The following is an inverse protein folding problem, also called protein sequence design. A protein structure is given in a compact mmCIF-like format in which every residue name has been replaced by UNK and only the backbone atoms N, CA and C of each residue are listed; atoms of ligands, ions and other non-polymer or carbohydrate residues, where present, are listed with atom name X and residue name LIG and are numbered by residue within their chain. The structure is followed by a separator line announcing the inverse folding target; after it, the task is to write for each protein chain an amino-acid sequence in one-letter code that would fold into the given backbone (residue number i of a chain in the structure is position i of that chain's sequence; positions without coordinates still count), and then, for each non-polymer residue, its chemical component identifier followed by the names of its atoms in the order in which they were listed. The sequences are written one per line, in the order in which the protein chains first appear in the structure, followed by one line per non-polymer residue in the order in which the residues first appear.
data_IF_325046551795
#
_entry.id   IF_325046551795
#
_cell.length_a   1.000
_cell.length_b   1.000
_cell.length_c   1.000
_cell.angle_alpha   90.00
_cell.angle_beta   90.00
_cell.angle_gamma   90.00
#
_symmetry.space_group_name_H-M   'P 1'
#
loop_
_entity.id
_entity.type
_entity.pdbx_description
1 polymer ?
#
# COMPACT_ATOMS: atom_id res chain seq x y z
N UNK A 1 -27.94 30.13 -0.25
CA UNK A 1 -27.51 31.74 -0.91
C UNK A 1 -26.24 31.48 -1.75
N UNK A 2 -26.52 31.50 -3.50
CA UNK A 2 -25.84 31.52 -4.44
C UNK A 2 -24.44 30.59 -4.63
N UNK A 3 -24.37 29.46 -5.01
CA UNK A 3 -23.45 28.37 -5.66
C UNK A 3 -22.72 29.49 -7.00
N UNK A 4 -21.75 29.62 -6.75
CA UNK A 4 -20.73 30.33 -8.02
C UNK A 4 -20.40 28.85 -9.01
N UNK A 5 -20.55 28.94 -10.42
CA UNK A 5 -20.07 28.03 -11.19
C UNK A 5 -18.42 28.01 -10.92
N UNK A 6 -18.12 27.09 -11.32
CA UNK A 6 -16.45 26.68 -11.44
C UNK A 6 -15.72 26.91 -12.72
N UNK A 7 -16.04 28.48 -12.77
CA UNK A 7 -14.75 29.23 -14.26
C UNK A 7 -13.73 29.13 -13.65
N UNK A 8 -13.08 27.98 -14.82
CA UNK A 8 -11.40 28.16 -14.83
C UNK A 8 -10.73 29.53 -14.95
N UNK A 9 -9.40 29.68 -14.46
CA UNK A 9 -8.77 31.22 -14.47
C UNK A 9 -9.14 32.02 -13.95
N UNK A 10 -8.75 31.96 -12.46
CA UNK A 10 -8.09 33.84 -12.03
C UNK A 10 -7.70 33.27 -10.59
N UNK A 11 -6.51 33.29 -10.34
CA UNK A 11 -6.13 33.16 -8.73
C UNK A 11 -4.52 33.44 -8.90
N UNK A 12 -3.78 34.50 -8.35
CA UNK A 12 -2.43 34.01 -7.51
C UNK A 12 -2.04 32.84 -7.34
N UNK A 13 -1.45 32.04 -7.87
CA UNK A 13 -1.24 30.54 -7.08
C UNK A 13 -0.75 31.06 -6.09
N UNK A 14 -1.48 30.33 -4.77
CA UNK A 14 -0.72 30.66 -3.56
C UNK A 14 0.47 30.33 -3.21
N UNK A 15 1.02 30.96 -2.23
CA UNK A 15 2.60 31.19 -2.28
C UNK A 15 2.65 29.55 -1.87
N UNK A 16 4.11 29.12 -2.29
CA UNK A 16 4.58 27.82 -1.94
C UNK A 16 4.67 28.09 -0.25
N UNK A 17 4.24 26.92 1.05
CA UNK A 17 4.45 26.60 1.92
C UNK A 17 5.25 25.84 2.60
N UNK A 18 6.61 25.87 3.03
CA UNK A 18 7.16 24.84 3.37
C UNK A 18 6.80 24.22 4.72
N UNK A 19 6.72 23.13 5.35
CA UNK A 19 6.43 22.53 6.43
C UNK A 19 7.20 21.43 6.59
N UNK A 20 7.89 21.67 7.65
CA UNK A 20 9.16 20.24 7.93
C UNK A 20 8.56 19.72 8.96
N UNK A 21 8.42 18.31 8.94
CA UNK A 21 7.61 17.37 10.05
C UNK A 21 6.56 17.51 9.90
N UNK A 22 5.64 17.31 11.08
CA UNK A 22 4.46 17.13 11.47
C UNK A 22 3.16 18.76 10.81
N UNK A 23 2.23 18.38 10.28
CA UNK A 23 1.56 19.55 10.09
C UNK A 23 0.64 19.30 11.23
N UNK A 24 0.79 20.70 11.63
CA UNK A 24 -0.58 20.78 12.97
C UNK A 24 -1.92 20.85 13.03
N UNK A 25 -2.71 19.83 13.67
CA UNK A 25 -3.95 19.96 13.67
C UNK A 25 -4.86 20.88 13.91
N UNK A 26 -4.55 22.13 14.38
CA UNK A 26 -5.15 23.35 14.69
C UNK A 26 -4.99 24.11 13.17
N UNK A 27 -4.10 23.47 12.36
CA UNK A 27 -4.09 24.63 10.88
C UNK A 27 -5.12 24.31 10.34
N UNK A 28 -6.00 25.22 9.19
CA UNK A 28 -6.78 25.48 8.74
C UNK A 28 -6.01 25.68 7.47
N UNK A 29 -6.20 24.49 6.31
CA UNK A 29 -5.19 24.31 5.16
C UNK A 29 -6.23 25.53 3.91
N UNK A 30 -6.31 26.89 3.31
CA UNK A 30 -6.60 26.76 2.85
C UNK A 30 -7.16 25.88 1.56
N UNK A 31 -8.13 26.49 0.53
CA UNK A 31 -8.83 25.60 -0.56
C UNK A 31 -7.61 26.09 -1.25
N UNK A 32 -7.36 25.24 -2.09
CA UNK A 32 -6.33 25.29 -3.45
C UNK A 32 -4.58 26.14 -2.69
N UNK A 33 -4.19 25.82 -1.72
CA UNK A 33 -3.00 25.94 -1.25
C UNK A 33 -2.37 24.91 -1.71
N UNK A 34 -0.79 25.45 -1.82
CA UNK A 34 0.59 24.57 -2.38
C UNK A 34 1.34 24.40 -0.85
N UNK A 35 1.32 23.58 -0.71
CA UNK A 35 2.47 22.75 0.81
C UNK A 35 3.65 21.92 -0.12
N UNK A 36 4.93 22.18 0.61
CA UNK A 36 5.76 21.53 0.39
C UNK A 36 6.38 20.72 1.84
N UNK A 37 5.92 19.50 2.15
CA UNK A 37 6.23 18.78 3.28
C UNK A 37 6.97 17.85 3.00
N UNK A 38 8.40 18.55 4.12
CA UNK A 38 9.47 17.86 3.91
C UNK A 38 9.31 16.66 5.73
N UNK A 39 9.30 15.30 4.98
CA UNK A 39 8.98 14.42 5.75
C UNK A 39 10.44 14.14 6.69
N UNK A 40 10.84 13.54 7.36
CA UNK A 40 11.70 13.83 8.25
C UNK A 40 12.57 12.17 8.14
N UNK A 41 11.38 11.28 8.68
CA UNK A 41 11.70 9.74 8.38
C UNK A 41 10.16 8.92 8.24
N UNK A 42 10.12 8.52 6.95
CA UNK A 42 9.12 7.80 6.40
C UNK A 42 9.15 6.35 6.53
N UNK A 43 10.50 6.01 7.18
CA UNK A 43 10.15 4.48 7.68
C UNK A 43 10.38 4.52 9.20
N UNK A 44 10.05 5.37 9.65
CA UNK A 44 10.13 5.21 11.15
C UNK A 44 9.56 4.03 11.91
N UNK A 45 10.02 3.70 12.97
CA UNK A 45 9.08 2.45 13.40
C UNK A 45 8.93 0.98 12.51
N UNK A 46 7.65 0.95 12.66
CA UNK A 46 7.03 -0.33 11.96
C UNK A 46 6.60 0.09 10.28
N UNK A 47 6.73 0.90 9.92
CA UNK A 47 6.61 2.18 8.56
C UNK A 47 8.27 1.27 8.01
N UNK A 48 9.42 0.64 8.40
CA UNK A 48 10.31 0.30 7.78
C UNK A 48 10.57 -0.81 7.78
N UNK A 49 9.43 -1.85 7.65
CA UNK A 49 9.54 -3.51 8.68
C UNK A 49 9.69 -4.06 6.56
N UNK A 50 8.66 -3.33 5.62
CA UNK A 50 9.06 -3.53 4.45
C UNK A 50 8.69 -2.26 3.62
N UNK A 51 9.76 -2.61 2.23
CA UNK A 51 9.63 -1.05 1.24
C UNK A 51 7.86 -1.84 0.24
N UNK A 52 7.42 -0.86 0.35
CA UNK A 52 5.95 -0.74 -0.15
C UNK A 52 6.03 0.71 -1.55
N UNK A 53 5.38 0.33 -2.86
CA UNK A 53 5.60 1.36 -4.19
C UNK A 53 4.47 2.41 -3.39
N UNK A 54 4.22 3.81 -3.90
CA UNK A 54 3.51 5.10 -3.87
C UNK A 54 2.33 4.77 -2.16
N UNK A 55 3.37 4.92 -1.32
CA UNK A 55 3.23 5.03 0.06
C UNK A 55 3.11 6.73 0.29
N UNK A 56 1.82 7.24 0.43
CA UNK A 56 2.20 8.83 0.83
C UNK A 56 2.58 9.08 2.43
N UNK A 57 3.46 9.59 2.52
CA UNK A 57 4.36 9.97 3.95
C UNK A 57 3.41 9.97 5.05
N UNK A 58 3.80 9.37 6.22
CA UNK A 58 3.38 9.33 7.16
C UNK A 58 2.13 10.52 8.57
N UNK A 59 3.20 11.70 8.32
CA UNK A 59 2.99 12.99 8.88
C UNK A 59 1.66 13.49 8.42
N UNK A 60 1.06 13.04 6.84
CA UNK A 60 -0.46 13.37 5.93
C UNK A 60 -1.58 12.67 6.90
N UNK A 61 -1.08 11.16 6.87
CA UNK A 61 -2.60 10.62 7.90
C UNK A 61 -2.40 10.91 9.18
N UNK A 62 -1.09 11.08 9.77
CA UNK A 62 -1.37 11.72 11.20
C UNK A 62 -1.78 12.99 11.35
N UNK A 63 -1.65 13.42 10.52
CA UNK A 63 -2.66 14.83 10.05
C UNK A 63 -4.03 15.05 10.39
N UNK A 64 -4.24 14.17 9.62
CA UNK A 64 -6.28 14.03 8.93
C UNK A 64 -6.61 13.34 10.19
N UNK A 65 -5.42 12.26 11.26
CA UNK A 65 -6.40 11.52 12.18
C UNK A 65 -6.69 12.59 13.38
N UNK A 66 -5.39 12.96 13.87
CA UNK A 66 -5.26 14.12 14.59
C UNK A 66 -6.49 14.96 14.67
N UNK A 67 -6.73 15.50 13.61
CA UNK A 67 -7.73 16.84 13.33
C UNK A 67 -9.56 16.25 13.36
N UNK A 68 -9.68 15.39 12.66
CA UNK A 68 -10.49 14.62 12.29
C UNK A 68 -11.09 13.72 13.18
N UNK A 69 -10.68 12.98 14.07
CA UNK A 69 -11.32 11.82 15.46
C UNK A 69 -10.72 12.38 16.68
N UNK A 70 -10.98 11.80 17.80
CA UNK A 70 -10.78 11.82 18.81
C UNK A 70 -10.17 10.43 19.15
N UNK A 71 -9.39 10.19 20.22
CA UNK A 71 -9.17 9.06 20.89
C UNK A 71 -10.20 8.14 21.13
N UNK A 72 -9.78 7.00 20.71
CA UNK A 72 -10.91 5.68 20.78
C UNK A 72 -12.03 5.49 19.50
N UNK A 73 -11.84 6.52 18.67
CA UNK A 73 -12.40 6.45 17.57
C UNK A 73 -12.22 5.69 16.38
N UNK A 74 -13.18 5.66 15.50
CA UNK A 74 -12.83 4.45 14.09
C UNK A 74 -12.57 4.89 13.08
N UNK A 75 -11.21 4.70 12.90
CA UNK A 75 -10.57 5.28 11.75
C UNK A 75 -10.33 4.16 10.65
N UNK A 76 -10.78 4.56 8.86
CA UNK A 76 -10.97 3.90 7.64
C UNK A 76 -9.93 3.73 7.30
N UNK A 77 -9.12 2.90 6.35
CA UNK A 77 -8.84 3.01 5.32
C UNK A 77 -9.19 2.31 4.05
N UNK A 78 -9.80 2.80 3.59
CA UNK A 78 -10.50 2.12 2.16
C UNK A 78 -9.68 0.99 1.20
N UNK A 79 -8.47 1.57 0.68
CA UNK A 79 -7.48 1.30 0.18
C UNK A 79 -6.12 0.91 0.92
N UNK A 80 -5.63 0.29 1.91
CA UNK A 80 -5.02 0.64 3.13
C UNK A 80 -3.48 0.45 2.44
N UNK A 81 -3.19 -0.68 1.29
CA UNK A 81 -2.09 -0.83 0.86
C UNK A 81 -0.90 -1.52 2.08
N UNK A 82 0.08 -1.00 2.34
CA UNK A 82 0.89 -1.33 3.37
C UNK A 82 0.57 -0.75 4.93
N UNK A 83 -0.88 -0.27 4.94
CA UNK A 83 -1.74 0.26 6.52
C UNK A 83 -0.96 1.06 7.31
N UNK A 84 -0.58 2.23 6.36
CA UNK A 84 0.20 3.22 6.90
C UNK A 84 -0.94 4.50 7.69
N UNK A 85 -1.90 4.25 7.59
CA UNK A 85 -3.24 4.93 7.99
C UNK A 85 -3.38 3.89 9.70
N UNK A 86 -3.31 2.78 9.16
CA UNK A 86 -3.97 1.93 10.37
C UNK A 86 -2.48 2.21 11.70
N UNK A 87 -1.53 1.89 11.34
CA UNK A 87 0.15 2.42 11.80
C UNK A 87 -0.06 3.90 12.81
N UNK A 88 -0.04 5.09 12.25
CA UNK A 88 -0.60 6.24 12.50
C UNK A 88 -1.79 6.72 13.51
N UNK A 89 -2.90 5.89 13.27
CA UNK A 89 -4.29 5.68 13.99
C UNK A 89 -3.93 5.13 15.22
N UNK A 90 -3.47 3.52 15.38
CA UNK A 90 -2.82 3.08 16.85
C UNK A 90 -1.92 4.33 17.61
N UNK A 91 -0.79 4.47 16.87
CA UNK A 91 -0.06 5.22 17.52
C UNK A 91 -0.79 6.40 18.26
N UNK A 92 -2.06 7.09 17.38
CA UNK A 92 -2.57 7.91 18.23
C UNK A 92 -3.93 7.31 19.00
N UNK A 93 -3.93 6.63 19.16
CA UNK A 93 -4.94 6.06 20.50
C UNK A 93 -6.28 5.81 19.33
N UNK A 94 -6.47 5.43 18.36
CA UNK A 94 -7.63 5.31 17.42
C UNK A 94 -7.52 3.84 17.38
N UNK A 95 -8.95 3.32 17.15
CA UNK A 95 -9.36 2.50 16.48
C UNK A 95 -9.13 2.38 14.59
N UNK A 96 -8.84 0.95 14.13
CA UNK A 96 -8.83 1.23 12.52
C UNK A 96 -9.64 0.14 11.60
N UNK A 97 -10.03 0.42 10.96
CA UNK A 97 -10.03 -0.82 9.93
C UNK A 97 -9.52 -0.82 8.64
N UNK A 98 -8.95 -1.44 8.38
CA UNK A 98 -7.74 -1.39 6.71
C UNK A 98 -8.11 -2.33 5.94
N UNK A 99 -8.86 -2.15 4.72
CA UNK A 99 -9.52 -2.99 3.75
C UNK A 99 -8.70 -2.61 2.70
N UNK A 100 -7.92 -4.16 1.79
CA UNK A 100 -7.05 -3.83 0.84
C UNK A 100 -7.71 -5.57 -0.07
N UNK A 101 -7.16 -5.62 -1.20
CA UNK A 101 -7.85 -6.53 -1.74
C UNK A 101 -6.41 -7.27 -2.06
N UNK A 102 -5.32 -7.15 -1.87
CA UNK A 102 -4.12 -7.66 -2.19
C UNK A 102 -3.66 -8.40 -0.73
N UNK A 103 -3.42 -9.44 -0.80
CA UNK A 103 -3.21 -10.25 0.46
C UNK A 103 -2.08 -10.24 1.09
N UNK A 104 -1.13 -9.75 0.21
CA UNK A 104 0.29 -9.06 0.80
C UNK A 104 0.11 -7.94 1.66
N UNK A 105 -0.38 -7.11 0.98
CA UNK A 105 -0.99 -5.18 1.75
C UNK A 105 -1.62 -5.96 3.31
N UNK A 106 -2.25 -6.76 3.09
CA UNK A 106 -3.15 -7.18 4.34
C UNK A 106 -2.29 -7.90 5.66
N UNK A 107 -1.81 -8.40 4.96
CA UNK A 107 -0.32 -9.41 5.90
C UNK A 107 0.77 -8.27 6.33
N UNK A 108 1.47 -7.45 5.58
CA UNK A 108 2.39 -6.46 5.89
C UNK A 108 1.19 -5.01 6.96
N UNK A 109 0.15 -4.56 6.85
CA UNK A 109 -0.32 -4.02 7.55
C UNK A 109 -0.42 -5.34 8.87
N UNK A 110 -1.00 -6.08 8.84
CA UNK A 110 -1.40 -6.98 10.67
C UNK A 110 0.26 -6.66 11.15
N UNK A 111 1.10 -6.94 10.20
CA UNK A 111 2.34 -7.06 11.39
C UNK A 111 2.93 -5.83 11.79
N UNK A 112 2.54 -4.78 10.52
CA UNK A 112 2.88 -3.41 11.20
C UNK A 112 1.84 -2.84 12.35
N UNK A 113 1.27 -3.05 12.46
CA UNK A 113 -0.24 -3.08 13.72
C UNK A 113 -0.03 -3.79 14.57
N UNK A 114 0.78 -4.65 15.15
CA UNK A 114 1.01 -5.89 16.07
C UNK A 114 1.96 -5.55 16.67
N UNK A 115 2.09 -5.85 18.54
CA UNK A 115 3.27 -5.56 18.80
C UNK A 115 3.36 -6.88 19.44
N UNK A 116 4.73 -6.98 19.74
CA UNK A 116 5.27 -8.57 20.01
C UNK A 116 6.11 -8.49 20.96
N UNK A 117 5.78 -9.08 22.01
CA UNK A 117 6.98 -9.29 22.99
C UNK A 117 8.33 -9.39 22.79
N UNK A 118 8.84 -8.80 23.57
CA UNK A 118 9.88 -8.59 23.23
C UNK A 118 10.58 -10.37 23.93
N UNK A 119 10.58 -10.48 24.92
CA UNK A 119 11.32 -11.88 25.24
C UNK A 119 10.89 -13.37 24.79
N UNK A 120 9.52 -12.90 23.53
CA UNK A 120 9.10 -14.54 23.06
C UNK A 120 9.89 -13.95 21.51
N UNK A 121 9.79 -12.68 21.18
CA UNK A 121 10.68 -12.24 20.02
C UNK A 121 12.08 -12.78 19.88
N UNK A 122 12.53 -12.38 20.98
CA UNK A 122 14.21 -13.25 21.10
C UNK A 122 13.78 -14.65 21.25
N UNK A 123 13.67 -15.25 21.63
CA UNK A 123 13.37 -16.95 21.42
C UNK A 123 12.73 -17.17 20.57
N UNK A 124 11.87 -16.84 19.50
CA UNK A 124 11.63 -16.74 18.20
C UNK A 124 13.02 -16.81 17.04
N UNK A 125 13.93 -15.75 17.20
CA UNK A 125 15.04 -15.02 16.55
C UNK A 125 16.11 -15.89 16.56
N UNK A 126 16.26 -16.13 18.61
CA UNK A 126 16.88 -17.54 18.63
C UNK A 126 17.17 -18.90 17.91
N UNK A 127 15.59 -19.52 18.09
CA UNK A 127 15.25 -20.65 17.49
C UNK A 127 15.74 -20.41 16.00
N UNK A 128 15.59 -19.68 14.94
CA UNK A 128 14.93 -19.67 13.83
C UNK A 128 16.60 -18.90 13.62
N UNK A 129 17.82 -18.54 14.15
CA UNK A 129 19.13 -19.06 13.79
C UNK A 129 19.84 -20.12 14.14
N UNK A 130 19.94 -20.75 15.10
CA UNK A 130 20.12 -22.19 15.50
C UNK A 130 19.63 -22.98 14.37
N UNK A 131 18.11 -23.01 13.88
CA UNK A 131 17.69 -23.59 12.85
C UNK A 131 18.69 -23.84 11.51
N UNK A 132 19.05 -22.24 11.07
CA UNK A 132 19.72 -21.99 10.19
C UNK A 132 21.24 -22.00 10.41
N UNK A 133 21.96 -22.01 11.26
CA UNK A 133 23.40 -22.65 11.37
C UNK A 133 23.38 -24.44 11.30
N UNK A 134 21.94 -25.18 11.62
CA UNK A 134 22.35 -26.49 11.51
C UNK A 134 22.12 -26.60 9.95
N UNK A 135 21.59 -26.09 8.89
CA UNK A 135 21.11 -26.33 7.50
C UNK A 135 22.36 -25.83 6.72
N UNK A 136 23.55 -24.74 7.28
CA UNK A 136 24.68 -24.23 6.77
C UNK A 136 25.93 -25.48 7.34
N UNK A 137 25.80 -26.27 8.29
CA UNK A 137 26.53 -27.31 8.92
C UNK A 137 25.96 -28.44 8.21
N UNK A 138 24.98 -28.88 7.73
CA UNK A 138 24.09 -30.20 7.11
C UNK A 138 24.36 -30.83 5.72
N UNK A 139 25.04 -30.09 4.96
CA UNK A 139 25.27 -30.33 3.57
C UNK A 139 24.30 -30.72 2.60
N UNK A 140 24.32 -31.27 1.94
CA UNK A 140 23.28 -32.27 0.92
C UNK A 140 22.32 -32.55 1.76
N UNK A 141 22.15 -33.16 2.76
CA UNK A 141 20.60 -33.67 3.12
C UNK A 141 20.44 -32.48 3.55
N UNK A 142 20.74 -31.60 4.64
CA UNK A 142 19.93 -30.66 4.91
C UNK A 142 19.12 -29.61 3.58
N UNK A 143 19.61 -29.30 1.97
CA UNK A 143 19.61 -28.82 1.36
C UNK A 143 18.22 -29.47 0.64
N UNK A 144 18.37 -30.72 0.08
CA UNK A 144 17.32 -31.60 0.35
C UNK A 144 15.90 -31.39 1.00
N UNK A 145 16.53 -31.18 2.35
CA UNK A 145 14.99 -31.09 3.03
C UNK A 145 14.49 -29.40 3.33
N UNK A 146 15.85 -28.43 3.24
CA UNK A 146 15.42 -27.22 2.51
C UNK A 146 13.93 -27.42 1.68
N UNK A 147 14.98 -27.87 0.12
CA UNK A 147 13.51 -27.42 -1.20
C UNK A 147 12.33 -28.13 -0.84
N UNK A 148 12.38 -29.14 -0.07
CA UNK A 148 10.73 -29.86 0.33
C UNK A 148 9.85 -27.98 0.95
N UNK A 149 10.07 -27.12 1.40
CA UNK A 149 9.98 -26.14 1.72
C UNK A 149 9.83 -24.73 0.68
N UNK A 150 10.35 -25.43 -0.80
CA UNK A 150 10.15 -23.96 -1.48
C UNK A 150 8.52 -24.10 -1.85
N UNK A 151 7.78 -23.37 -1.86
CA UNK A 151 6.86 -23.23 -2.84
C UNK A 151 6.86 -23.80 -4.07
N UNK A 152 5.81 -24.40 -5.10
CA UNK A 152 5.94 -24.17 -6.68
C UNK A 152 5.26 -23.07 -7.01
N UNK A 153 6.12 -23.08 -8.18
CA UNK A 153 5.28 -21.65 -8.97
C UNK A 153 5.92 -21.88 -10.00
N UNK A 154 5.34 -20.92 -11.17
CA UNK A 154 6.12 -21.01 -12.85
C UNK A 154 7.32 -20.56 -13.25
N UNK A 155 7.92 -20.67 -13.53
CA UNK A 155 9.31 -20.05 -13.97
C UNK A 155 10.48 -20.61 -12.61
N UNK A 156 10.68 -20.92 -11.58
CA UNK A 156 11.46 -20.68 -10.37
C UNK A 156 12.94 -20.14 -10.83
N UNK A 157 13.26 -21.59 -11.64
CA UNK A 157 14.89 -21.02 -12.35
C UNK A 157 15.18 -19.45 -13.32
N UNK A 158 14.16 -19.19 -13.77
CA UNK A 158 14.13 -17.51 -14.03
C UNK A 158 14.78 -16.74 -13.12
N UNK A 159 13.77 -16.87 -12.16
CA UNK A 159 13.49 -15.85 -11.08
C UNK A 159 14.31 -15.80 -10.13
N UNK A 160 15.58 -17.55 -9.81
CA UNK A 160 16.41 -18.01 -8.88
C UNK A 160 17.22 -18.59 -9.14
N UNK A 161 18.03 -18.89 -8.33
CA UNK A 161 19.30 -19.80 -8.59
C UNK A 161 18.61 -20.81 -7.79
N UNK A 162 19.59 -22.14 -7.78
CA UNK A 162 19.15 -23.09 -6.85
C UNK A 162 18.78 -22.91 -5.53
N UNK A 163 20.61 -22.48 -5.21
CA UNK A 163 20.97 -22.21 -4.33
C UNK A 163 20.07 -21.19 -3.18
N UNK A 164 19.66 -20.08 -3.81
CA UNK A 164 18.61 -19.26 -3.20
C UNK A 164 17.46 -20.00 -2.56
N UNK A 165 16.96 -21.03 -3.49
CA UNK A 165 15.68 -21.65 -3.35
C UNK A 165 15.93 -22.28 -2.14
N UNK A 166 17.04 -23.08 -2.24
CA UNK A 166 17.49 -24.35 -1.08
C UNK A 166 17.58 -22.89 0.63
N UNK A 167 18.15 -21.81 0.07
CA UNK A 167 18.12 -21.00 1.29
C UNK A 167 16.96 -20.11 1.81
N UNK A 168 15.83 -20.21 1.13
CA UNK A 168 14.96 -19.45 1.06
C UNK A 168 13.95 -20.66 2.04
N UNK A 169 14.09 -22.04 1.32
CA UNK A 169 13.06 -23.37 1.59
C UNK A 169 14.02 -23.46 3.86
N UNK A 170 14.60 -23.36 3.68
CA UNK A 170 15.44 -23.34 4.59
C UNK A 170 14.63 -22.20 5.82
N UNK A 171 15.16 -21.12 5.47
CA UNK A 171 14.21 -20.18 6.14
C UNK A 171 12.44 -20.64 6.64
N UNK A 172 12.10 -20.82 5.40
CA UNK A 172 10.51 -21.82 5.47
C UNK A 172 10.62 -23.14 6.84
N UNK A 173 11.40 -23.82 6.21
CA UNK A 173 11.53 -24.55 7.10
C UNK A 173 12.01 -24.86 8.86
N UNK A 174 12.73 -23.69 8.77
CA UNK A 174 12.75 -23.26 10.30
C UNK A 174 11.46 -22.22 11.20
N UNK A 175 10.38 -22.33 10.47
CA UNK A 175 9.32 -21.93 11.52
C UNK A 175 9.02 -22.69 11.67
N UNK A 176 8.90 -23.89 11.76
CA UNK A 176 8.51 -25.47 12.42
C UNK A 176 9.01 -25.07 14.09
N UNK A 177 10.81 -24.82 13.81
CA UNK A 177 11.36 -25.10 14.87
C UNK A 177 11.03 -23.40 15.91
N UNK A 178 10.46 -22.30 15.12
CA UNK A 178 9.85 -21.09 15.98
C UNK A 178 8.91 -21.44 16.81
N UNK A 179 7.68 -22.33 16.26
CA UNK A 179 6.83 -23.01 16.71
C UNK A 179 6.81 -23.68 17.96
N UNK A 180 7.41 -24.27 18.26
CA UNK A 180 8.10 -25.13 19.23
C UNK A 180 8.69 -24.72 20.42
N UNK A 181 9.46 -23.85 20.15
CA UNK A 181 10.56 -22.83 21.12
C UNK A 181 9.37 -21.58 21.42
N UNK A 182 8.47 -21.64 20.76
CA UNK A 182 7.61 -20.00 22.20
C UNK A 182 6.21 -21.11 22.20
N UNK A 183 5.99 -21.94 22.05
CA UNK A 183 4.92 -23.19 23.46
C UNK A 183 5.12 -22.54 24.77
N UNK A 184 3.96 -22.09 25.30
CA UNK A 184 2.75 -22.36 24.52
C UNK A 184 2.21 -21.20 24.08
N UNK A 185 2.92 -19.90 23.83
CA UNK A 185 2.67 -18.72 23.15
C UNK A 185 2.09 -18.70 21.91
N UNK A 186 1.28 -17.73 21.35
CA UNK A 186 0.73 -17.87 20.16
C UNK A 186 1.72 -17.69 18.94
N UNK A 187 1.94 -18.26 17.66
CA UNK A 187 3.00 -18.27 17.13
C UNK A 187 2.22 -17.64 16.11
N UNK A 188 1.76 -17.15 15.49
CA UNK A 188 1.27 -16.81 14.50
C UNK A 188 1.36 -15.17 14.18
N UNK A 189 1.72 -14.21 14.86
CA UNK A 189 2.11 -12.94 15.19
C UNK A 189 3.49 -12.94 15.09
N UNK A 190 4.50 -13.79 15.98
CA UNK A 190 6.04 -13.91 15.22
C UNK A 190 6.31 -14.64 14.00
N UNK A 191 5.38 -15.58 13.48
CA UNK A 191 5.59 -15.91 12.40
C UNK A 191 5.64 -15.25 10.99
N UNK A 192 4.49 -14.73 11.05
CA UNK A 192 4.11 -13.40 10.65
C UNK A 192 4.95 -12.31 10.41
N UNK A 193 5.67 -11.94 11.53
CA UNK A 193 6.36 -10.86 11.35
C UNK A 193 8.24 -11.34 10.76
N UNK A 194 8.53 -12.74 10.58
CA UNK A 194 9.14 -13.63 10.26
C UNK A 194 8.85 -13.52 8.40
N UNK A 195 8.02 -13.62 8.10
CA UNK A 195 7.42 -13.83 6.90
C UNK A 195 7.89 -12.90 6.24
N UNK A 196 7.32 -12.00 6.73
CA UNK A 196 7.67 -10.54 6.33
C UNK A 196 9.19 -9.84 6.24
N UNK A 197 10.05 -10.34 7.10
CA UNK A 197 11.69 -10.30 7.14
C UNK A 197 11.66 -11.09 5.81
N UNK A 198 11.34 -12.11 5.81
CA UNK A 198 11.49 -12.67 4.62
C UNK A 198 11.46 -11.87 3.11
N UNK A 199 10.01 -11.99 3.33
CA UNK A 199 9.67 -11.13 1.63
C UNK A 199 10.09 -9.57 1.38
N UNK A 200 11.46 -8.81 2.58
CA UNK A 200 11.44 -7.53 2.08
C UNK A 200 13.09 -7.98 1.47
N UNK A 201 13.80 -9.63 1.27
CA UNK A 201 14.74 -9.45 1.09
C UNK A 201 14.64 -10.11 -0.63
N UNK A 202 13.44 -10.88 -0.57
CA UNK A 202 13.23 -12.05 -2.07
C UNK A 202 13.62 -10.99 -3.32
N UNK A 203 13.36 -9.42 -3.86
CA UNK A 203 13.70 -9.21 -4.24
C UNK A 203 15.05 -9.06 -4.77
N UNK A 204 15.74 -8.97 -3.65
CA UNK A 204 17.26 -8.55 -3.64
C UNK A 204 17.88 -9.56 -4.11
N UNK A 205 17.41 -10.80 -3.44
CA UNK A 205 18.04 -12.10 -3.77
C UNK A 205 17.71 -12.87 -4.80
N UNK A 206 16.47 -12.46 -5.79
CA UNK A 206 16.07 -12.84 -7.16
C UNK A 206 16.79 -12.45 -7.96
N UNK A 207 16.80 -13.23 -9.41
CA UNK A 207 17.05 -12.52 -10.38
C UNK A 207 16.37 -11.27 -11.36
N UNK A 208 15.05 -10.62 -10.50
CA UNK A 208 14.76 -9.34 -11.01
C UNK A 208 15.36 -8.37 -10.27
N UNK A 209 15.37 -7.25 -11.04
CA UNK A 209 15.56 -5.70 -11.01
C UNK A 209 14.81 -5.55 -9.87
N UNK A 210 15.84 -4.70 -9.04
CA UNK A 210 15.55 -4.23 -7.87
C UNK A 210 15.00 -2.78 -8.35
N UNK A 211 14.97 -2.11 -9.14
CA UNK A 211 15.01 -0.65 -9.46
C UNK A 211 13.76 -0.72 -10.55
N UNK A 212 12.99 -1.49 -10.27
CA UNK A 212 11.57 -1.36 -10.99
C UNK A 212 10.55 -1.95 -10.84
N UNK A 213 9.69 -0.85 -10.89
CA UNK A 213 8.10 -1.42 -9.91
C UNK A 213 7.31 -2.61 -10.06
N UNK A 214 7.91 -2.91 -11.40
CA UNK A 214 7.27 -4.06 -12.26
C UNK A 214 8.68 -4.98 -11.83
N UNK A 215 7.99 -6.64 -11.46
CA UNK A 215 8.69 -7.52 -11.70
C UNK A 215 9.45 -8.14 -12.61
N UNK A 216 10.11 -8.15 -13.23
CA UNK A 216 11.23 -8.35 -14.06
C UNK A 216 12.34 -8.98 -14.19
N UNK A 217 13.02 -10.03 -15.21
CA UNK A 217 14.22 -9.88 -15.22
C UNK A 217 14.67 -9.26 -16.54
N UNK A 218 15.69 -8.60 -16.45
CA UNK A 218 16.28 -7.85 -17.54
C UNK A 218 17.79 -8.49 -17.94
N UNK A 219 17.97 -8.80 -19.03
CA UNK A 219 18.80 -9.14 -20.13
C UNK A 219 20.13 -8.75 -20.12
N UNK A 220 19.88 -7.34 -19.79
CA UNK A 220 21.39 -6.91 -19.77
C UNK A 220 21.74 -5.86 -18.02
N UNK A 221 20.90 -6.75 -17.43
CA UNK A 221 20.88 -6.24 -15.72
C UNK A 221 22.17 -7.63 -15.14
N UNK A 222 23.70 -7.07 -15.17
CA UNK A 222 24.08 -8.39 -14.22
C UNK A 222 24.06 -8.32 -12.86
N UNK A 223 22.72 -8.61 -12.20
CA UNK A 223 22.65 -9.06 -11.11
C UNK A 223 23.56 -10.13 -10.41
N UNK A 224 24.61 -9.84 -9.41
CA UNK A 224 25.34 -10.97 -9.00
C UNK A 224 24.84 -11.35 -7.51
N UNK A 225 24.06 -12.63 -8.00
CA UNK A 225 23.83 -13.37 -6.67
C UNK A 225 24.43 -14.55 -5.84
N UNK A 226 24.89 -14.57 -5.11
CA UNK A 226 25.86 -15.82 -4.48
C UNK A 226 25.39 -16.76 -3.27
N UNK A 227 25.66 -17.67 -3.09
CA UNK A 227 25.88 -19.03 -2.10
C UNK A 227 25.80 -17.90 -0.87
N UNK A 228 25.06 -18.38 0.31
CA UNK A 228 24.22 -17.85 1.42
C UNK A 228 24.09 -16.77 1.70
N UNK A 229 23.32 -15.77 0.89
CA UNK A 229 23.36 -14.49 0.83
C UNK A 229 21.83 -14.20 1.22
N UNK A 230 20.68 -15.21 0.82
CA UNK A 230 19.63 -15.08 1.18
C UNK A 230 19.32 -14.99 2.71
N UNK A 231 20.56 -16.28 3.15
CA UNK A 231 20.49 -16.05 4.83
C UNK A 231 20.86 -14.86 5.16
N UNK A 232 22.18 -14.61 5.07
CA UNK A 232 23.25 -13.47 5.61
C UNK A 232 21.72 -11.88 5.53
N UNK A 233 21.24 -11.94 4.35
CA UNK A 233 20.18 -11.01 4.26
C UNK A 233 18.64 -11.24 4.87
N UNK A 234 18.02 -12.38 5.11
CA UNK A 234 17.48 -12.48 6.18
C UNK A 234 17.98 -12.14 7.96
N UNK A 235 18.68 -12.50 8.19
CA UNK A 235 19.49 -12.58 9.46
C UNK A 235 19.66 -10.74 9.61
N UNK A 236 19.93 -10.12 8.41
CA UNK A 236 20.55 -8.28 8.51
C UNK A 236 18.80 -7.89 9.14
N UNK A 237 18.32 -8.57 8.08
CA UNK A 237 16.69 -7.85 7.85
C UNK A 237 15.92 -8.03 9.36
N UNK A 238 16.04 -9.35 9.39
CA UNK A 238 15.25 -9.95 11.16
C UNK A 238 15.62 -8.89 12.23
N UNK A 239 17.10 -8.74 12.32
CA UNK A 239 18.01 -7.75 13.39
C UNK A 239 17.35 -6.46 13.27
N UNK A 240 17.71 -5.82 12.29
CA UNK A 240 16.70 -4.56 11.85
C UNK A 240 15.45 -4.31 12.21
N UNK A 241 14.77 -4.97 11.70
CA UNK A 241 13.03 -5.19 12.13
C UNK A 241 12.82 -5.42 13.69
N UNK A 242 13.94 -5.98 14.43
CA UNK A 242 13.53 -6.25 16.08
C UNK A 242 13.70 -5.21 16.74
N UNK A 243 15.09 -4.39 16.37
CA UNK A 243 15.20 -3.26 17.01
C UNK A 243 13.97 -2.13 16.72
N UNK A 244 13.23 -1.91 15.01
CA UNK A 244 12.36 -1.22 14.90
C UNK A 244 11.01 -1.07 16.12
N UNK A 245 10.56 -3.04 15.88
CA UNK A 245 9.77 -3.50 17.01
C UNK A 245 9.66 -3.38 18.53
N UNK A 246 11.35 -3.31 18.85
CA UNK A 246 11.70 -2.72 20.48
C UNK A 246 11.42 -1.14 20.58
N UNK A 247 11.50 -0.35 19.41
CA UNK A 247 11.25 0.59 19.50
C UNK A 247 9.66 1.08 19.42
N UNK A 248 9.02 0.13 18.66
CA UNK A 248 7.74 0.39 18.66
C UNK A 248 6.69 0.19 19.47
N UNK A 249 7.11 -1.16 20.18
CA UNK A 249 6.20 -1.61 21.68
C UNK A 249 5.56 -0.60 22.38
N UNK A 250 6.60 0.32 22.71
CA UNK A 250 6.36 0.89 24.54
C UNK A 250 5.65 2.39 23.63
N UNK A 251 5.31 2.61 22.16
CA UNK A 251 4.85 3.76 22.09
C UNK A 251 3.41 3.26 20.92
N UNK A 252 3.43 2.34 21.06
CA UNK A 252 1.56 1.64 20.59
C UNK A 252 0.87 1.21 22.05
N UNK A 253 -0.13 1.73 22.20
CA UNK A 253 -1.00 2.06 23.35
C UNK A 253 -1.96 0.81 22.87
N UNK A 254 -2.13 -0.40 24.20
CA UNK A 254 -2.53 -1.22 24.34
C UNK A 254 -4.48 -1.38 23.61
N UNK A 255 -4.87 -0.14 23.99
CA UNK A 255 -6.09 -0.01 23.77
C UNK A 255 -6.58 0.11 22.13
N UNK A 256 -5.76 0.55 21.41
CA UNK A 256 -6.28 0.52 19.81
C UNK A 256 -5.98 -0.80 19.39
N UNK A 257 -7.29 -1.43 18.12
CA UNK A 257 -7.55 -2.29 17.76
C UNK A 257 -7.54 -1.98 16.17
N UNK A 258 -6.67 -2.83 15.59
CA UNK A 258 -6.42 -2.75 14.13
C UNK A 258 -7.24 -4.12 13.70
N UNK A 259 -8.67 -3.80 12.72
CA UNK A 259 -8.79 -4.85 11.94
C UNK A 259 -8.69 -4.74 10.67
N UNK A 260 -8.66 -5.93 9.84
CA UNK A 260 -8.03 -6.29 8.70
C UNK A 260 -8.38 -7.52 8.10
N UNK A 261 -9.67 -7.19 7.56
CA UNK A 261 -10.51 -8.43 6.72
C UNK A 261 -10.78 -8.58 5.82
N UNK A 262 -10.35 -10.30 5.84
CA UNK A 262 -10.26 -10.87 4.59
C UNK A 262 -10.44 -10.44 3.06
N UNK A 263 -10.66 -10.16 2.00
CA UNK A 263 -10.71 -10.02 0.64
C UNK A 263 -11.86 -8.78 0.90
N UNK A 264 -11.32 -7.69 1.63
CA UNK A 264 -11.99 -6.28 1.65
C UNK A 264 -11.99 -5.57 0.37
N UNK A 265 -13.08 -5.31 -0.23
CA UNK A 265 -13.20 -4.92 -1.64
C UNK A 265 -13.60 -3.14 -1.52
N UNK A 266 -12.59 -1.96 -1.80
CA UNK A 266 -13.40 -0.82 -1.35
C UNK A 266 -14.59 -0.65 -1.81
N UNK A 267 -15.03 -1.21 -2.88
CA UNK A 267 -16.06 -1.10 -3.43
C UNK A 267 -17.47 -1.87 -2.89
N UNK A 268 -16.98 -2.10 -1.79
CA UNK A 268 -17.88 -3.37 -0.93
C UNK A 268 -17.49 -3.22 0.34
N UNK A 269 -17.68 -2.23 1.12
CA UNK A 269 -17.18 -2.56 2.45
C UNK A 269 -18.19 -3.08 3.69
N UNK A 270 -17.31 -3.89 4.32
CA UNK A 270 -17.70 -5.11 4.85
C UNK A 270 -18.20 -4.25 6.38
N UNK A 271 -18.70 -3.26 6.78
CA UNK A 271 -18.91 -2.77 8.24
C UNK A 271 -20.69 -2.24 7.69
N UNK A 272 -20.68 -1.99 9.14
CA UNK A 272 -22.38 -1.31 9.20
C UNK A 272 -22.54 -0.20 8.65
N UNK A 273 -23.51 0.68 8.14
CA UNK A 273 -23.25 2.22 8.10
C UNK A 273 -23.80 2.76 9.52
N UNK A 274 -22.52 3.99 9.35
CA UNK A 274 -22.58 5.28 10.27
C UNK A 274 -21.72 4.30 11.76
N UNK A 275 -21.30 3.84 11.25
CA UNK A 275 -20.22 2.94 12.15
C UNK A 275 -18.58 3.88 12.33
N UNK A 276 -17.96 4.23 11.02
CA UNK A 276 -16.66 5.17 11.42
C UNK A 276 -17.03 6.60 11.51
N UNK A 277 -15.95 7.31 12.18
CA UNK A 277 -15.54 8.69 12.52
C UNK A 277 -14.55 9.31 11.87
N UNK A 278 -13.76 8.47 10.52
CA UNK A 278 -13.02 9.20 10.11
C UNK A 278 -12.73 8.17 8.68
N UNK A 279 -12.36 8.68 7.41
CA UNK A 279 -11.77 7.99 6.28
C UNK A 279 -10.90 8.63 6.36
N UNK A 280 -9.09 8.02 5.89
CA UNK A 280 -8.30 8.45 5.03
C UNK A 280 -7.56 7.29 4.47
N UNK A 281 -7.29 7.73 3.27
CA UNK A 281 -6.67 7.13 2.37
C UNK A 281 -6.07 7.50 1.06
N UNK A 282 -5.09 6.99 0.10
CA UNK A 282 -4.28 6.86 -1.10
C UNK A 282 -4.85 6.21 -1.89
N UNK A 283 -5.79 6.73 -2.99
CA UNK A 283 -6.05 5.30 -3.75
C UNK A 283 -4.79 4.64 -5.15
N UNK A 284 -5.08 3.69 -5.01
CA UNK A 284 -4.27 3.14 -6.30
C UNK A 284 -4.44 4.46 -7.40
N UNK A 285 -3.28 5.04 -8.11
CA UNK A 285 -3.79 6.19 -9.30
C UNK A 285 -3.84 5.72 -10.32
N UNK A 286 -4.52 6.05 -10.98
CA UNK A 286 -4.46 5.33 -12.40
C UNK A 286 -3.26 5.32 -14.00
N UNK A 287 -2.61 4.27 -13.93
CA UNK A 287 -1.78 3.66 -14.52
C UNK A 287 -0.47 3.54 -13.83
N UNK A 288 -0.13 3.76 -12.51
CA UNK A 288 0.51 3.98 -11.51
C UNK A 288 1.36 3.05 -11.36
N UNK A 289 0.55 1.74 -10.24
CA UNK A 289 1.33 0.86 -10.01
C UNK A 289 0.39 -0.55 -10.11
N UNK A 290 1.04 -1.54 -10.55
CA UNK A 290 0.55 -3.20 -10.94
C UNK A 290 1.49 -3.66 -9.78
N UNK A 291 0.82 -3.72 -8.55
CA UNK A 291 0.61 -4.02 -7.15
C UNK A 291 1.09 -5.74 -7.22
N UNK A 292 -0.38 -6.52 -7.57
CA UNK A 292 0.18 -7.90 -7.64
C UNK A 292 1.36 -8.45 -8.39
N UNK A 293 1.38 -7.49 -9.97
CA UNK A 293 3.09 -7.87 -10.37
C UNK A 293 4.30 -7.16 -9.56
N UNK A 294 3.80 -6.20 -8.62
CA UNK A 294 5.37 -5.40 -7.55
C UNK A 294 5.63 -6.59 -6.89
N UNK A 295 4.89 -7.49 -5.99
CA UNK A 295 4.40 -7.93 -4.52
C UNK A 295 4.87 -9.71 -5.49
N UNK A 296 4.74 -9.97 -6.90
CA UNK A 296 4.86 -11.15 -7.45
C UNK A 296 5.49 -12.42 -6.56
N UNK A 297 6.54 -11.77 -6.03
CA UNK A 297 7.47 -13.00 -6.17
C UNK A 297 7.62 -13.46 -4.40
N UNK A 298 7.09 -12.00 -3.57
CA UNK A 298 6.89 -12.20 -2.58
C UNK A 298 5.48 -12.90 -2.30
N UNK A 299 4.61 -12.71 -3.08
CA UNK A 299 3.41 -13.75 -2.70
C UNK A 299 3.69 -14.96 -3.07
N UNK A 300 4.28 -15.37 -3.94
CA UNK A 300 4.68 -16.81 -4.39
C UNK A 300 5.39 -17.60 -3.34
N UNK A 301 6.80 -16.55 -2.62
CA UNK A 301 7.51 -17.53 -1.46
C UNK A 301 6.65 -17.19 0.08
N UNK A 302 5.68 -16.48 0.11
CA UNK A 302 4.64 -16.49 0.89
C UNK A 302 3.89 -17.45 0.76
N UNK A 303 2.79 -18.17 0.05
CA UNK A 303 1.95 -19.07 -0.32
C UNK A 303 0.64 -17.60 -0.29
N UNK A 304 0.79 -16.86 -0.42
CA UNK A 304 -0.67 -15.67 -0.52
C UNK A 304 -1.50 -15.93 -1.88
N UNK A 305 -0.43 -16.52 -2.66
CA UNK A 305 -1.06 -17.07 -4.21
C UNK A 305 -1.94 -18.27 -4.33
N UNK A 306 -2.67 -18.43 -4.41
CA UNK A 306 -3.54 -19.64 -4.60
C UNK A 306 -2.40 -20.29 -5.54
N UNK A 307 -2.10 -21.43 -6.07
CA UNK A 307 -1.33 -22.18 -7.13
C UNK A 307 -2.13 -22.65 -8.10
N UNK A 308 -1.69 -21.95 -8.98
CA UNK A 308 -2.24 -22.48 -10.78
C UNK A 308 -2.88 -21.27 -10.64
N UNK A 309 -3.06 -20.06 -9.89
CA UNK A 309 -4.23 -19.19 -10.23
C UNK A 309 -3.26 -18.09 -11.16
N UNK A 310 -3.91 -17.11 -12.26
CA UNK A 310 -3.09 -16.34 -13.10
C UNK A 310 -3.48 -15.03 -11.77
N UNK A 311 -2.04 -14.42 -12.24
CA UNK A 311 -2.06 -13.20 -12.00
C UNK A 311 -2.88 -11.83 -12.07
N UNK A 312 -3.25 -12.07 -13.67
CA UNK A 312 -4.69 -11.54 -14.02
C UNK A 312 -5.91 -11.35 -12.92
N UNK A 313 -6.48 -12.65 -12.27
CA UNK A 313 -7.44 -12.15 -11.61
C UNK A 313 -7.41 -11.76 -10.44
N UNK A 314 -6.14 -11.62 -9.73
CA UNK A 314 -5.75 -10.70 -8.56
C UNK A 314 -5.78 -9.03 -9.12
N UNK A 315 -5.48 -8.83 -10.53
CA UNK A 315 -5.28 -7.77 -11.00
C UNK A 315 -6.23 -7.16 -11.08
N UNK A 316 -7.26 -7.74 -11.39
CA UNK A 316 -9.06 -7.45 -11.95
C UNK A 316 -9.94 -6.67 -10.30
N UNK A 317 -9.37 -7.26 -9.56
CA UNK A 317 -10.10 -6.43 -8.48
C UNK A 317 -9.81 -4.68 -7.83
N UNK A 318 -8.61 -5.05 -8.35
CA UNK A 318 -7.92 -3.07 -8.17
C UNK A 318 -8.67 -2.29 -8.81
N UNK A 319 -8.97 -1.36 -7.96
CA UNK A 319 -9.52 0.05 -8.50
C UNK A 319 -7.97 0.89 -9.46
N UNK A 320 -8.37 0.89 -10.64
CA UNK A 320 -7.57 1.36 -11.38
C UNK A 320 -6.49 0.57 -12.34
N UNK A 321 -7.21 -0.62 -12.40
CA UNK A 321 -6.85 -2.08 -13.02
C UNK A 321 -6.69 -1.67 -14.45
N UNK A 322 -5.26 -1.83 -15.07
CA UNK A 322 -5.69 -1.72 -16.23
C UNK A 322 -5.69 -3.49 -17.25
N UNK A 323 -6.41 -4.35 -16.40
CA UNK A 323 -7.00 -5.72 -17.16
C UNK A 323 -8.58 -5.48 -17.16
N UNK A 324 -8.57 -5.13 -18.73
CA UNK A 324 -10.13 -4.79 -19.02
C UNK A 324 -10.39 -5.66 -20.75
N UNK A 325 -11.09 -6.11 -20.91
CA UNK A 325 -11.47 -6.83 -22.51
C UNK A 325 -11.24 -5.86 -23.16
N UNK A 326 -11.38 -6.51 -24.91
CA UNK A 326 -11.63 -5.91 -26.09
C UNK A 326 -13.27 -5.18 -26.34
N UNK A 327 -13.63 -5.79 -25.57
CA UNK A 327 -15.19 -5.79 -25.79
C UNK A 327 -15.91 -4.53 -24.65
N UNK A 328 -15.37 -4.52 -23.73
CA UNK A 328 -15.46 -3.82 -22.62
C UNK A 328 -14.96 -2.07 -23.44
N UNK A 329 -14.24 -2.06 -24.21
CA UNK A 329 -13.69 -0.66 -24.90
C UNK A 329 -13.75 -0.69 -26.47
N UNK A 330 -14.74 -1.06 -26.86
CA UNK A 330 -15.38 -1.28 -28.13
C UNK A 330 -16.00 0.18 -28.67
N UNK A 331 -16.60 0.64 -27.66
CA UNK A 331 -17.69 1.82 -27.82
C UNK A 331 -17.11 2.66 -26.77
N UNK A 332 -17.40 4.07 -27.25
CA UNK A 332 -17.16 5.55 -26.34
C UNK A 332 -17.97 5.26 -24.95
N UNK A 333 -17.33 5.31 -23.53
CA UNK A 333 -18.21 5.55 -22.54
C UNK A 333 -18.21 6.91 -21.67
N UNK A 334 -19.42 7.46 -21.58
CA UNK A 334 -19.50 8.54 -21.29
C UNK A 334 -19.60 8.50 -19.39
N UNK A 335 -19.25 9.20 -18.65
CA UNK A 335 -19.76 9.59 -16.84
C UNK A 335 -20.80 10.00 -16.74
N UNK A 336 -21.05 11.13 -17.38
CA UNK A 336 -21.84 12.02 -17.57
C UNK A 336 -21.42 13.41 -16.63
N UNK A 337 -20.44 13.92 -16.81
CA UNK A 337 -19.63 15.19 -16.10
C UNK A 337 -19.40 15.87 -17.33
N UNK A 338 -19.66 16.67 -17.21
CA UNK A 338 -19.66 17.61 -18.78
C UNK A 338 -17.80 17.53 -19.52
N UNK A 339 -17.12 17.92 -18.15
CA UNK A 339 -15.49 17.83 -18.62
C UNK A 339 -14.95 16.95 -18.14
N UNK A 340 -15.25 15.41 -17.33
CA UNK A 340 -14.86 14.30 -17.69
C UNK A 340 -14.86 13.34 -18.78
N UNK A 341 -16.34 13.65 -19.66
CA UNK A 341 -16.89 13.25 -20.57
C UNK A 341 -15.78 13.77 -22.19
N UNK A 342 -15.59 14.94 -21.89
CA UNK A 342 -14.77 15.68 -22.56
C UNK A 342 -13.31 14.91 -22.77
N UNK A 343 -12.80 14.67 -21.21
CA UNK A 343 -11.87 14.60 -21.47
C UNK A 343 -11.50 12.70 -21.54
N UNK A 344 -12.30 12.07 -21.79
CA UNK A 344 -12.48 10.68 -22.10
C UNK A 344 -12.87 10.48 -23.52
N UNK A 345 -13.71 11.45 -24.50
CA UNK A 345 -13.86 11.57 -25.61
C UNK A 345 -12.71 11.86 -26.31
N UNK A 346 -11.62 12.64 -25.80
CA UNK A 346 -10.43 13.23 -26.53
C UNK A 346 -9.54 12.03 -26.61
N UNK A 347 -9.33 11.39 -25.31
CA UNK A 347 -8.57 9.90 -24.92
C UNK A 347 -8.95 8.78 -25.85
N UNK A 348 -10.18 8.83 -26.40
CA UNK A 348 -11.05 7.83 -26.80
C UNK A 348 -10.31 7.91 -28.35
N UNK A 349 -10.57 8.81 -28.82
CA UNK A 349 -10.13 9.36 -30.41
C UNK A 349 -8.76 9.06 -30.67
N UNK A 350 -7.88 8.84 -29.67
CA UNK A 350 -6.20 8.24 -29.56
C UNK A 350 -6.21 6.59 -29.27
N UNK A 351 -6.75 6.43 -27.84
CA UNK A 351 -6.52 4.99 -27.22
C UNK A 351 -7.94 5.03 -26.18
N UNK A 352 -8.41 3.93 -27.44
CA UNK A 352 -9.72 3.32 -26.87
C UNK A 352 -9.75 2.72 -25.49
N UNK A 353 -8.84 1.89 -25.03
CA UNK A 353 -8.66 1.05 -24.15
C UNK A 353 -8.34 1.78 -22.96
N UNK A 354 -7.43 3.17 -23.16
CA UNK A 354 -6.90 3.63 -22.37
C UNK A 354 -8.15 4.64 -22.04
N UNK A 355 -8.87 5.37 -23.12
CA UNK A 355 -10.16 6.19 -22.30
C UNK A 355 -10.65 5.42 -21.30
N UNK A 356 -11.43 3.73 -21.87
CA UNK A 356 -12.05 3.12 -21.15
C UNK A 356 -11.22 2.76 -19.52
N UNK A 357 -10.43 2.69 -19.45
CA UNK A 357 -9.26 2.69 -17.86
C UNK A 357 -9.57 4.24 -17.12
N UNK A 358 -9.37 5.04 -17.75
CA UNK A 358 -9.92 6.36 -17.06
C UNK A 358 -11.55 6.44 -16.37
N UNK A 359 -12.16 6.32 -17.51
CA UNK A 359 -13.80 5.86 -17.50
C UNK A 359 -13.97 5.19 -16.06
N UNK A 360 -13.31 3.78 -16.52
CA UNK A 360 -14.08 2.52 -15.41
C UNK A 360 -12.85 3.32 -13.98
N UNK A 361 -12.19 4.21 -14.05
CA UNK A 361 -11.15 4.34 -12.51
C UNK A 361 -12.54 5.39 -11.85
N UNK A 362 -13.04 5.84 -12.46
CA UNK A 362 -13.99 7.17 -11.76
C UNK A 362 -15.39 6.37 -11.42
N UNK A 363 -15.66 5.65 -12.65
CA UNK A 363 -17.01 4.39 -11.94
C UNK A 363 -16.43 4.00 -10.86
N UNK A 364 -15.76 3.20 -10.64
CA UNK A 364 -15.01 2.47 -9.18
C UNK A 364 -15.05 3.47 -7.93
N UNK A 365 -14.26 4.52 -8.33
CA UNK A 365 -13.95 5.49 -6.79
C UNK A 365 -15.53 6.22 -6.69
N UNK A 366 -16.52 6.49 -7.46
CA UNK A 366 -17.78 6.36 -7.34
C UNK A 366 -18.76 5.19 -6.26
N UNK A 367 -18.47 4.28 -6.66
CA UNK A 367 -19.14 3.06 -5.65
C UNK A 367 -17.75 3.10 -4.31
N UNK A 368 -16.65 3.38 -4.44
CA UNK A 368 -16.28 3.62 -3.13
C UNK A 368 -16.19 4.84 -2.38
N UNK A 369 -17.09 6.03 -2.94
CA UNK A 369 -17.08 7.39 -2.33
C UNK A 369 -19.07 6.71 -1.83
N UNK A 370 -19.60 5.73 -2.00
CA UNK A 370 -21.01 5.63 -1.56
C UNK A 370 -20.55 4.34 -0.58
N UNK A 371 -19.83 3.98 -0.35
CA UNK A 371 -19.68 3.04 0.46
C UNK A 371 -19.04 3.77 1.56
N UNK A 372 -18.05 4.26 1.59
CA UNK A 372 -17.37 5.36 2.70
C UNK A 372 -18.39 6.19 2.76
N UNK A 373 -19.50 6.81 2.33
CA UNK A 373 -20.33 7.85 2.58
C UNK A 373 -21.27 6.73 3.46
N UNK A 374 -21.58 5.47 3.51
CA UNK A 374 -22.45 4.81 4.16
C UNK A 374 -22.19 4.52 5.40
N UNK A 375 -20.46 4.15 5.46
CA UNK A 375 -20.46 3.70 6.70
C UNK A 375 -19.87 5.06 7.88
N UNK A 376 -19.77 5.89 7.02
CA UNK A 376 -19.08 7.08 8.21
C UNK A 376 -20.42 7.45 8.61
N UNK A 377 -20.08 8.26 9.65
CA UNK A 377 -21.09 8.82 10.96
C UNK A 377 -21.71 10.25 10.22
N UNK A 378 -22.28 10.70 10.28
CA UNK A 378 -23.16 12.64 9.82
C UNK A 378 -21.63 13.53 10.12
N UNK A 379 -21.30 14.14 9.81
CA UNK A 379 -20.62 15.22 10.20
C UNK A 379 -18.79 14.72 9.92
N UNK A 380 -18.78 13.43 9.56
CA UNK A 380 -17.41 13.08 9.42
C UNK A 380 -16.57 13.38 8.22
N UNK A 381 -15.87 12.67 8.14
CA UNK A 381 -14.84 13.29 6.76
C UNK A 381 -13.89 12.14 6.27
N UNK A 382 -14.22 12.68 4.65
CA UNK A 382 -13.24 11.42 4.38
C UNK A 382 -12.09 12.30 3.71
N UNK A 383 -10.70 11.95 3.99
CA UNK A 383 -9.81 12.63 3.29
C UNK A 383 -9.06 11.48 2.28
N UNK A 384 -8.79 11.95 1.22
CA UNK A 384 -8.31 11.19 0.03
C UNK A 384 -7.35 12.02 -0.45
N UNK A 385 -6.10 11.44 -1.04
CA UNK A 385 -4.73 11.81 -1.17
C UNK A 385 -4.52 11.22 -2.68
N UNK A 386 -4.53 11.88 -3.66
CA UNK A 386 -4.85 11.60 -5.11
C UNK A 386 -3.57 12.87 -5.83
N UNK A 387 -2.51 12.09 -6.65
CA UNK A 387 -1.77 12.01 -8.15
C UNK A 387 -3.00 12.39 -9.18
N UNK A 388 -2.04 13.70 -9.77
CA UNK A 388 -3.13 13.83 -10.97
C UNK A 388 -2.26 12.84 -12.18
N UNK A 389 -3.04 11.90 -13.03
CA UNK A 389 -2.27 11.13 -14.04
C UNK A 389 -2.11 11.96 -15.48
N UNK A 390 -1.23 11.24 -16.06
CA UNK A 390 -0.75 11.79 -17.86
C UNK A 390 -1.09 10.20 -18.30
N UNK A 391 -1.59 10.51 -19.29
CA UNK A 391 -1.78 9.54 -19.89
C UNK A 391 -2.02 10.12 -21.44
N UNK A 392 -1.41 9.15 -22.17
CA UNK A 392 -1.70 9.69 -23.65
C UNK A 392 -0.88 11.24 -24.13
N UNK A 393 0.02 11.60 -23.04
CA UNK A 393 0.51 12.49 -23.52
C UNK A 393 -0.73 13.86 -23.19
N UNK A 394 -1.33 13.56 -22.21
CA UNK A 394 -3.14 14.57 -21.41
C UNK A 394 -2.96 14.12 -20.30
N UNK A 395 -2.77 15.43 -19.62
CA UNK A 395 -2.97 15.34 -18.37
C UNK A 395 -4.42 15.20 -17.47
N UNK A 396 -4.94 14.18 -16.69
CA UNK A 396 -6.17 14.12 -16.93
C UNK A 396 -6.08 14.33 -15.22
N UNK A 397 -7.02 15.66 -14.58
CA UNK A 397 -6.45 16.36 -13.40
C UNK A 397 -7.87 15.58 -12.52
N UNK A 398 -7.14 14.43 -11.66
CA UNK A 398 -7.89 13.64 -11.22
C UNK A 398 -8.45 13.72 -9.81
N UNK A 399 -8.13 14.54 -9.20
CA UNK A 399 -8.25 15.15 -8.17
C UNK A 399 -9.63 16.12 -8.53
N UNK A 400 -9.64 17.34 -9.51
CA UNK A 400 -10.97 17.82 -9.85
C UNK A 400 -12.24 17.19 -10.33
N UNK A 401 -11.93 15.44 -10.92
CA UNK A 401 -12.89 15.15 -11.24
C UNK A 401 -13.62 14.22 -9.85
N UNK A 402 -12.42 13.72 -9.25
CA UNK A 402 -13.15 13.16 -7.96
C UNK A 402 -13.73 14.08 -7.27
N UNK A 403 -13.45 15.65 -6.72
CA UNK A 403 -14.44 16.46 -6.38
C UNK A 403 -15.83 16.05 -6.55
N UNK A 404 -16.19 16.77 -8.33
CA UNK A 404 -17.63 16.62 -8.66
C UNK A 404 -18.33 15.25 -8.37
N UNK A 405 -17.54 14.09 -8.41
CA UNK A 405 -18.18 12.57 -8.15
C UNK A 405 -18.41 12.56 -6.83
N UNK A 406 -17.37 13.06 -5.46
CA UNK A 406 -18.20 13.25 -4.35
C UNK A 406 -18.97 13.95 -3.85
N UNK A 407 -19.48 15.13 -4.45
CA UNK A 407 -20.74 16.11 -4.62
C UNK A 407 -22.00 15.35 -5.24
N UNK A 408 -21.82 14.75 -6.01
CA UNK A 408 -22.74 14.10 -6.81
C UNK A 408 -23.10 12.80 -5.90
N UNK A 409 -22.28 12.16 -4.87
CA UNK A 409 -22.49 10.65 -3.75
C UNK A 409 -23.36 11.61 -3.06
N UNK A 410 -22.87 12.84 -2.21
CA UNK A 410 -23.40 13.64 -1.51
C UNK A 410 -22.41 14.30 -0.69
N UNK A 411 -21.35 14.23 -0.67
CA UNK A 411 -20.26 15.12 0.06
C UNK A 411 -20.18 16.32 -0.17
N UNK A 412 -19.85 17.27 0.63
CA UNK A 412 -19.60 18.37 0.93
C UNK A 412 -18.05 18.83 0.91
N UNK A 413 -17.60 19.38 -0.18
CA UNK A 413 -16.15 19.88 -0.06
C UNK A 413 -15.59 20.54 0.86
N UNK A 414 -15.14 20.04 1.88
CA UNK A 414 -14.67 21.03 3.42
C UNK A 414 -13.60 21.39 2.89
N UNK A 415 -12.20 20.85 2.72
CA UNK A 415 -11.06 21.93 1.54
C UNK A 415 -10.27 20.96 1.05
N UNK A 416 -9.61 21.46 0.02
CA UNK A 416 -8.69 20.67 -0.91
C UNK A 416 -7.33 21.81 -0.93
N UNK A 417 -5.96 20.70 -0.99
CA UNK A 417 -4.93 21.43 -1.10
C UNK A 417 -3.51 20.40 -2.12
N UNK A 418 -2.35 21.30 -2.31
CA UNK A 418 -1.34 20.47 -3.46
C UNK A 418 -0.45 19.77 -2.37
N UNK A 419 0.16 19.03 -2.17
CA UNK A 419 1.29 18.27 -1.63
C UNK A 419 2.47 18.21 -2.36
N UNK A 420 3.11 19.59 -2.82
CA UNK A 420 4.34 19.12 -3.54
C UNK A 420 5.42 18.08 -3.50
N UNK A 421 5.84 16.90 -4.58
CA UNK A 421 6.53 15.61 -4.61
C UNK A 421 8.03 15.65 -5.07
N UNK A 422 8.74 15.69 -3.98
CA UNK A 422 10.36 16.73 -4.44
C UNK A 422 11.12 15.05 -4.39
N UNK A 423 10.79 13.99 -3.73
CA UNK A 423 11.50 12.81 -4.21
C UNK A 423 10.88 11.29 -5.08
N UNK A 424 11.04 11.43 -5.98
CA UNK A 424 10.05 10.14 -6.77
C UNK A 424 11.23 8.78 -6.45
N UNK A 425 11.13 8.52 -5.35
CA UNK A 425 11.59 6.77 -4.80
C UNK A 425 11.15 5.99 -6.10
N UNK A 426 10.13 6.11 -7.07
CA UNK A 426 9.83 5.06 -7.73
C UNK A 426 10.40 5.74 -9.26
N UNK A 427 11.17 4.87 -9.86
CA UNK A 427 11.84 5.23 -11.50
C UNK A 427 10.94 5.23 -12.15
N UNK A 428 9.78 6.25 -12.26
CA UNK A 428 8.85 6.59 -13.45
C UNK A 428 9.31 7.41 -14.63
N UNK A 429 9.29 7.24 -15.71
CA UNK A 429 9.82 7.98 -16.93
C UNK A 429 9.41 9.63 -16.34
N UNK A 430 10.63 10.42 -17.00
CA UNK A 430 10.38 12.03 -16.47
C UNK A 430 9.01 12.80 -17.12
N UNK A 431 8.36 12.01 -17.92
CA UNK A 431 7.33 12.22 -18.48
C UNK A 431 5.77 11.92 -17.53
N UNK A 432 6.07 10.77 -17.04
CA UNK A 432 4.79 10.05 -16.13
C UNK A 432 4.92 10.26 -14.75
N UNK A 433 5.80 11.44 -14.28
CA UNK A 433 6.16 11.95 -13.10
C UNK A 433 4.57 12.38 -12.44
N UNK A 434 4.52 12.33 -11.57
CA UNK A 434 3.77 12.87 -10.62
C UNK A 434 4.36 14.30 -9.71
N UNK A 435 3.65 14.84 -9.97
CA UNK A 435 5.00 16.29 -8.90
C UNK A 435 4.28 16.61 -7.75
N UNK A 436 2.95 16.20 -7.75
CA UNK A 436 1.84 16.82 -6.90
C UNK A 436 0.94 15.89 -6.36
N UNK A 437 0.53 15.59 -5.41
CA UNK A 437 -0.59 14.91 -4.76
C UNK A 437 -1.66 15.67 -4.01
N UNK A 438 -2.80 15.66 -4.27
CA UNK A 438 -3.57 16.63 -4.01
C UNK A 438 -4.58 15.72 -3.20
N UNK A 439 -4.76 16.66 -2.03
CA UNK A 439 -5.27 16.39 -0.72
C UNK A 439 -7.36 16.58 -0.98
N UNK A 440 -8.16 15.78 -0.83
CA UNK A 440 -9.00 15.96 -0.67
C UNK A 440 -10.10 15.94 0.88
N UNK A 441 -10.46 17.17 1.44
CA UNK A 441 -11.12 17.12 2.63
C UNK A 441 -12.92 16.61 2.32
N UNK A 442 -13.46 15.82 2.29
CA UNK A 442 -14.89 15.68 1.64
C UNK A 442 -15.73 15.31 3.51
N UNK A 443 -16.91 16.12 3.62
CA UNK A 443 -17.50 16.20 4.55
C UNK A 443 -18.91 15.25 4.22
N UNK A 444 -19.27 14.06 5.18
CA UNK A 444 -20.84 13.71 5.39
C UNK A 444 -21.58 14.61 5.56
#
# INVERSE_FOLDING_TARGET
MLTTPFTGSSGVDAPLVTITGDLQPEWDIPVNQHLLIISRNQSWLSHGFHKYPAKFFPELPRWAIRKYSGEGEHVLDPMAGSGTVSVEAMLANRHSVAIDVDPFARLLTRVKTTTLDPSILDRAVAAIAEALQAFEAGGDPARMQAWTHVPPFAYQETWFQPFILEEIGAIRGAFARVRDAIAPHAPGPYLDFLRICLSAIIREVSNADNNCTRTVVRTRLNKRVVPGMALRLFRRMTQVNVARMREFVPLAPAGATVAVPEDGDARAIPLEPGTMDLAVTSPPYINAVDYPRTHQLEMYMLDLSPPGRPLAEAKRKHIGTEVVSAVDYRELHRYGLADLDAQVESLYAIDKRRAYIVHQYFVDMERNFREVWRVLKPGRRYVVVIGNNIIREQVVPTHSYLLQVAERVGFKVETYFASEVIRHYIKVPRKERINQDWVLVLRK
#
